data_IF_266401271436
#
_entry.id   IF_266401271436
#
_cell.length_a   1.000
_cell.length_b   1.000
_cell.length_c   1.000
_cell.angle_alpha   90.00
_cell.angle_beta   90.00
_cell.angle_gamma   90.00
#
_symmetry.space_group_name_H-M   'P 1'
#
loop_
_entity.id
_entity.type
_entity.pdbx_description
1 polymer ?
#
# COMPACT_ATOMS: atom_id res chain seq x y z
N UNK A 1 -5.90 10.65 9.89
CA UNK A 1 -5.09 9.33 10.03
C UNK A 1 -5.55 8.06 10.02
N UNK A 2 -5.74 6.89 9.48
CA UNK A 2 -6.68 5.54 9.91
C UNK A 2 -5.83 4.98 11.45
N UNK A 3 -7.46 5.24 12.38
CA UNK A 3 -7.03 4.68 13.88
C UNK A 3 -6.76 3.20 13.81
N UNK A 4 -5.65 2.59 13.09
CA UNK A 4 -5.99 0.83 13.50
C UNK A 4 -5.17 0.79 13.68
N UNK A 5 -4.78 0.33 15.37
CA UNK A 5 -3.30 0.04 15.75
C UNK A 5 -3.66 -1.55 15.18
N UNK A 6 -2.25 -1.83 14.36
CA UNK A 6 -2.01 -3.24 14.45
C UNK A 6 -1.19 -3.77 15.75
N UNK A 7 -1.75 -4.64 16.42
CA UNK A 7 -0.89 -5.22 17.56
C UNK A 7 0.25 -5.58 17.67
N UNK A 8 1.24 -5.81 18.16
CA UNK A 8 2.45 -6.68 17.81
C UNK A 8 2.73 -8.14 17.58
N UNK A 9 1.39 -8.48 18.43
CA UNK A 9 1.21 -9.93 18.37
C UNK A 9 0.79 -10.32 17.57
N UNK A 10 -0.30 -9.43 16.71
CA UNK A 10 -0.79 -9.56 15.33
C UNK A 10 0.43 -9.65 13.79
N UNK A 11 1.44 -8.48 14.11
CA UNK A 11 2.24 -8.19 13.49
C UNK A 11 3.55 -9.25 13.88
N UNK A 12 3.51 -10.09 14.38
CA UNK A 12 4.88 -10.77 14.56
C UNK A 12 3.99 -12.31 14.22
N UNK A 13 2.80 -12.47 14.45
CA UNK A 13 2.31 -14.09 13.77
C UNK A 13 2.24 -13.76 12.10
N UNK A 14 1.84 -12.81 11.68
CA UNK A 14 1.53 -12.52 9.75
C UNK A 14 2.95 -12.54 9.81
N UNK A 15 4.04 -11.36 10.15
CA UNK A 15 5.38 -11.92 9.45
C UNK A 15 6.24 -13.68 9.10
N UNK A 16 5.97 -14.28 10.03
CA UNK A 16 6.05 -15.63 9.86
C UNK A 16 5.12 -16.64 8.78
N UNK A 17 3.89 -15.88 7.73
CA UNK A 17 3.53 -16.96 7.32
C UNK A 17 3.52 -16.14 5.52
N UNK A 18 3.28 -17.20 4.74
CA UNK A 18 3.39 -16.93 3.24
C UNK A 18 2.24 -16.09 2.68
N UNK A 19 2.24 -14.85 1.62
CA UNK A 19 1.34 -14.11 1.40
C UNK A 19 0.63 -15.12 0.15
N UNK A 20 0.95 -16.30 -0.01
CA UNK A 20 0.22 -17.06 -0.98
C UNK A 20 -0.72 -17.62 -0.05
N UNK A 21 -0.38 -18.03 1.30
CA UNK A 21 -1.47 -18.64 2.61
C UNK A 21 -2.43 -17.21 3.05
N UNK A 22 -1.73 -16.40 3.22
CA UNK A 22 -2.70 -15.24 3.55
C UNK A 22 -4.06 -15.21 2.17
N UNK A 23 -3.31 -15.00 0.90
CA UNK A 23 -4.23 -14.43 -0.33
C UNK A 23 -4.96 -15.86 -0.08
N UNK A 24 -4.95 -17.19 0.32
CA UNK A 24 -5.80 -18.30 0.42
C UNK A 24 -7.07 -18.28 1.78
N UNK A 25 -6.36 -17.90 2.51
CA UNK A 25 -7.48 -17.17 3.27
C UNK A 25 -8.55 -16.21 3.05
N UNK A 26 -7.99 -15.25 2.63
CA UNK A 26 -9.03 -14.62 2.26
C UNK A 26 -9.67 -14.77 0.75
N UNK A 27 -9.19 -15.16 -0.63
CA UNK A 27 -10.07 -16.11 -1.04
C UNK A 27 -11.29 -17.06 -0.25
N UNK A 28 -10.97 -18.01 0.49
CA UNK A 28 -12.01 -18.56 1.46
C UNK A 28 -12.99 -17.92 1.65
N UNK A 29 -12.97 -16.15 2.32
CA UNK A 29 -13.72 -15.33 2.59
C UNK A 29 -14.52 -14.62 1.31
N UNK A 30 -13.96 -14.49 0.17
CA UNK A 30 -15.09 -14.20 -1.13
C UNK A 30 -14.12 -13.10 -1.65
N UNK A 31 -12.52 -12.95 -0.77
CA UNK A 31 -11.90 -11.47 -1.42
C UNK A 31 -10.95 -12.48 -2.80
N UNK A 32 -11.17 -11.92 -4.16
CA UNK A 32 -10.24 -12.62 -5.00
C UNK A 32 -9.22 -11.98 -5.39
N UNK A 33 -8.93 -10.57 -5.03
CA UNK A 33 -8.03 -9.78 -5.93
C UNK A 33 -7.14 -9.06 -4.43
N UNK A 34 -6.46 -9.98 -4.00
CA UNK A 34 -5.75 -9.94 -2.80
C UNK A 34 -4.40 -9.62 -2.72
N UNK A 35 -3.79 -10.10 -4.25
CA UNK A 35 -2.34 -9.93 -4.45
C UNK A 35 -2.01 -8.65 -5.48
N UNK A 36 -1.04 -7.87 -5.15
CA UNK A 36 -0.43 -6.79 -6.45
C UNK A 36 0.75 -7.99 -7.22
N UNK A 37 -0.08 -7.88 -8.34
CA UNK A 37 0.68 -8.83 -9.14
C UNK A 37 1.79 -8.08 -9.34
N UNK A 38 2.72 -8.27 -10.40
CA UNK A 38 3.92 -7.73 -11.02
C UNK A 38 5.35 -6.51 -9.87
N UNK A 39 4.48 -6.60 -8.71
CA UNK A 39 5.71 -6.91 -7.80
C UNK A 39 6.46 -7.04 -6.68
N UNK A 40 7.85 -6.99 -6.52
CA UNK A 40 9.16 -7.72 -6.44
C UNK A 40 9.72 -6.47 -5.57
N UNK A 41 10.49 -7.62 -4.48
CA UNK A 41 11.94 -6.61 -4.10
C UNK A 41 12.77 -6.37 -4.74
N UNK A 42 12.65 -4.89 -4.37
CA UNK A 42 14.13 -4.19 -5.48
C UNK A 42 15.40 -5.01 -5.11
N UNK A 43 15.24 -5.76 -3.82
CA UNK A 43 16.59 -6.10 -3.34
C UNK A 43 16.37 -7.35 -2.47
N UNK A 44 17.34 -8.41 -2.43
CA UNK A 44 16.97 -9.78 -1.13
C UNK A 44 17.08 -8.83 0.47
N UNK A 45 15.78 -9.05 1.05
CA UNK A 45 15.89 -9.20 2.56
C UNK A 45 15.87 -9.90 3.27
N UNK A 46 15.96 -9.83 4.88
CA UNK A 46 16.23 -10.64 5.48
C UNK A 46 14.86 -11.22 6.19
N UNK A 47 13.71 -10.51 6.07
CA UNK A 47 12.53 -10.59 6.92
C UNK A 47 11.58 -9.98 5.91
N UNK A 48 10.33 -10.26 6.10
CA UNK A 48 9.23 -10.03 5.61
C UNK A 48 8.60 -9.06 6.12
N UNK A 49 7.99 -7.73 5.77
CA UNK A 49 7.58 -6.70 5.73
C UNK A 49 6.19 -6.66 6.10
N UNK A 50 5.56 -6.19 7.19
CA UNK A 50 4.37 -6.69 8.04
C UNK A 50 3.75 -4.80 8.52
N UNK A 51 2.82 -3.64 7.92
CA UNK A 51 2.38 -2.76 8.72
C UNK A 51 0.92 -2.43 8.02
N UNK A 52 0.04 -1.70 8.86
CA UNK A 52 -0.64 -0.42 8.49
C UNK A 52 -0.39 -0.18 6.80
N UNK A 53 -1.88 -0.15 6.08
CA UNK A 53 -1.59 0.56 4.48
C UNK A 53 -1.79 1.90 4.80
N UNK A 54 -1.04 2.89 4.49
CA UNK A 54 -0.87 4.24 3.88
C UNK A 54 -0.85 4.26 2.34
N UNK A 55 -1.95 4.54 1.80
CA UNK A 55 -2.56 4.85 0.51
C UNK A 55 -1.73 5.85 -0.34
N UNK A 56 -1.38 6.04 -1.35
CA UNK A 56 -1.16 7.05 -1.72
C UNK A 56 -1.57 6.97 -3.27
N UNK A 57 -2.02 8.45 -4.00
CA UNK A 57 -2.70 8.37 -5.13
C UNK A 57 -1.98 9.28 -5.99
N UNK A 58 -1.29 8.94 -7.36
CA UNK A 58 -0.31 9.29 -8.03
C UNK A 58 -1.27 9.79 -9.37
N UNK A 59 -1.71 11.28 -10.00
CA UNK A 59 -1.99 11.28 -11.27
C UNK A 59 -1.13 11.86 -12.27
N UNK A 60 -0.66 11.42 -13.56
CA UNK A 60 -0.10 11.67 -14.09
C UNK A 60 -0.19 13.45 -14.72
N UNK A 61 1.40 14.19 -14.18
CA UNK A 61 0.95 15.18 -14.81
C UNK A 61 1.72 15.59 -15.91
N UNK A 62 1.37 16.17 -16.95
CA UNK A 62 2.09 16.86 -18.03
C UNK A 62 3.19 17.89 -17.82
N UNK A 63 4.20 17.95 -17.99
CA UNK A 63 5.26 19.35 -17.80
C UNK A 63 4.70 19.99 -17.73
N UNK A 64 4.35 20.69 -18.99
CA UNK A 64 4.01 21.82 -19.85
C UNK A 64 3.03 22.33 -19.26
N UNK A 65 1.78 21.48 -18.91
CA UNK A 65 0.48 21.85 -17.99
C UNK A 65 0.43 22.11 -16.71
N UNK A 66 1.32 21.47 -16.27
CA UNK A 66 1.29 20.85 -14.55
C UNK A 66 2.71 21.51 -13.69
N UNK A 67 3.03 23.11 -14.13
CA UNK A 67 4.54 23.14 -13.56
C UNK A 67 4.08 23.17 -12.58
N UNK A 68 5.30 22.94 -11.45
CA UNK A 68 5.61 22.45 -10.07
C UNK A 68 4.64 23.85 -9.20
N UNK A 69 4.55 24.63 -9.17
CA UNK A 69 3.68 25.93 -8.85
C UNK A 69 2.19 25.50 -8.72
N UNK A 70 1.90 24.88 -9.55
CA UNK A 70 -0.32 24.35 -9.16
C UNK A 70 -0.24 23.45 -7.87
N UNK A 71 0.84 22.90 -7.07
CA UNK A 71 0.58 21.81 -5.37
C UNK A 71 0.79 23.23 -4.49
N UNK A 72 1.07 24.64 -5.01
CA UNK A 72 0.88 25.43 -4.13
C UNK A 72 -0.83 25.92 -3.68
N UNK A 73 -1.26 25.82 -4.82
CA UNK A 73 -2.83 25.39 -4.05
C UNK A 73 -3.62 24.31 -3.43
N UNK A 74 -4.24 24.39 -2.48
CA UNK A 74 -4.77 23.56 -1.50
C UNK A 74 -5.45 22.26 -1.77
N UNK A 75 -6.18 22.79 -2.57
CA UNK A 75 -7.71 22.41 -3.39
C UNK A 75 -7.51 21.34 -4.44
N UNK A 76 -5.76 21.81 -5.09
CA UNK A 76 -5.32 20.82 -6.01
C UNK A 76 -5.62 19.31 -5.96
N UNK A 77 -6.39 18.95 -6.71
CA UNK A 77 -6.49 17.31 -6.99
C UNK A 77 -5.60 15.68 -6.62
N UNK A 78 -4.16 16.84 -6.38
CA UNK A 78 -3.46 15.83 -6.28
C UNK A 78 -2.73 16.07 -4.19
N UNK A 79 -3.51 17.45 -3.72
CA UNK A 79 -3.28 17.47 -2.54
C UNK A 79 -4.50 17.19 -1.59
N UNK A 80 -5.53 17.14 -2.10
CA UNK A 80 -6.78 16.22 -1.59
C UNK A 80 -7.35 14.93 -1.34
N UNK A 81 -6.69 14.69 -1.83
CA UNK A 81 -6.75 12.59 -2.00
C UNK A 81 -5.73 11.98 -0.77
#
# INVERSE_FOLDING_TARGET
>A
MSEHNLSDETRAKLKKISTASIATALYKRGLRNQFIQGVVPVAPKQDNMVGPAFTLRYIPAREYRNPITVFRNPEHPQRVA
#
